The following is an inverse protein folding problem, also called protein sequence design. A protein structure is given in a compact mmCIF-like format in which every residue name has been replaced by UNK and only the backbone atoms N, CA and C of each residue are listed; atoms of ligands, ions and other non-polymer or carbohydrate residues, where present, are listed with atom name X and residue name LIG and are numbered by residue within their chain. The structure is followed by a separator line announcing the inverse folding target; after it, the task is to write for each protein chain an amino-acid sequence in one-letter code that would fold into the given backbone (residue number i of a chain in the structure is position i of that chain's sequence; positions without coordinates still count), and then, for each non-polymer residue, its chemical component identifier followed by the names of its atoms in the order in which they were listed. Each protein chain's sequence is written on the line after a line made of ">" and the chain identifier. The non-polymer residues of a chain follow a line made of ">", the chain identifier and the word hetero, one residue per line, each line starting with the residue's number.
data_IF_011512907492
#
_entry.id   IF_011512907492
#
_cell.length_a   1.000
_cell.length_b   1.000
_cell.length_c   1.000
_cell.angle_alpha   90.00
_cell.angle_beta   90.00
_cell.angle_gamma   90.00
#
_symmetry.space_group_name_H-M   'P 1'
#
loop_
_entity.id
_entity.type
_entity.pdbx_description
1 polymer ?
#
# COMPACT_ATOMS: atom_id res chain seq x y z
N UNK A 1 2.20 -17.66 -20.58
CA UNK A 1 1.50 -17.44 -19.01
C UNK A 1 2.81 -17.43 -18.37
N UNK A 2 3.26 -15.85 -17.97
CA UNK A 2 4.55 -16.23 -17.24
C UNK A 2 4.11 -16.69 -15.62
N UNK A 3 5.04 -17.83 -15.83
CA UNK A 3 4.31 -18.75 -13.92
C UNK A 3 4.19 -17.37 -12.93
N UNK A 4 4.01 -17.33 -12.10
CA UNK A 4 3.57 -16.75 -10.59
C UNK A 4 5.11 -16.80 -9.85
N UNK A 5 5.12 -17.84 -10.00
CA UNK A 5 6.90 -18.05 -9.56
C UNK A 5 7.70 -16.94 -10.29
N UNK A 6 7.83 -16.74 -11.63
CA UNK A 6 8.98 -15.67 -11.90
C UNK A 6 8.47 -14.33 -11.85
N UNK A 7 7.12 -13.98 -11.34
CA UNK A 7 6.54 -12.97 -11.13
C UNK A 7 7.47 -12.24 -9.22
N UNK A 8 7.49 -13.53 -8.57
CA UNK A 8 8.05 -13.38 -7.42
C UNK A 8 9.52 -13.27 -7.82
N UNK A 9 10.73 -13.85 -8.49
CA UNK A 9 11.64 -14.28 -8.67
C UNK A 9 12.18 -12.67 -8.71
N UNK A 10 11.51 -12.03 -9.78
CA UNK A 10 11.56 -10.81 -10.23
C UNK A 10 11.61 -9.55 -9.65
N UNK A 11 10.47 -9.71 -8.77
CA UNK A 11 10.50 -8.57 -7.72
C UNK A 11 11.73 -8.93 -6.41
N UNK A 12 12.00 -9.97 -6.08
CA UNK A 12 12.94 -9.98 -5.44
C UNK A 12 14.25 -9.71 -5.77
N UNK A 13 14.57 -10.08 -6.78
CA UNK A 13 16.06 -9.53 -7.85
C UNK A 13 15.49 -7.51 -8.06
N UNK A 14 14.42 -7.23 -8.17
CA UNK A 14 14.66 -5.80 -8.32
C UNK A 14 14.96 -5.38 -6.20
N UNK A 15 14.06 -5.81 -5.79
CA UNK A 15 14.47 -5.43 -4.35
C UNK A 15 15.59 -5.50 -4.10
N UNK A 16 16.45 -6.48 -4.62
CA UNK A 16 18.15 -6.74 -4.38
C UNK A 16 18.41 -5.97 -4.95
N UNK A 17 18.22 -5.04 -5.73
CA UNK A 17 19.10 -4.06 -6.22
C UNK A 17 19.50 -2.70 -5.80
N UNK A 18 20.90 -2.51 -5.07
CA UNK A 18 21.39 -1.48 -4.54
C UNK A 18 20.91 -0.29 -5.02
N UNK A 19 20.54 0.67 -4.09
CA UNK A 19 19.98 1.80 -4.06
C UNK A 19 18.55 1.81 -3.59
N UNK A 20 17.61 0.57 -3.69
CA UNK A 20 16.05 0.30 -3.64
C UNK A 20 15.49 0.46 -1.63
N UNK A 21 16.96 0.89 -0.96
CA UNK A 21 16.43 0.64 0.32
C UNK A 21 16.92 2.43 0.80
N UNK A 22 16.63 3.36 -0.15
CA UNK A 22 17.35 4.81 0.07
C UNK A 22 16.40 5.92 -0.03
N UNK A 23 16.45 6.65 1.36
CA UNK A 23 15.31 7.50 1.25
C UNK A 23 15.16 8.86 0.39
N UNK A 24 13.85 8.60 -0.46
CA UNK A 24 13.68 9.74 -1.68
C UNK A 24 12.57 10.65 -0.91
N UNK A 25 12.82 12.63 -1.22
CA UNK A 25 11.90 13.52 -1.15
C UNK A 25 10.85 13.33 -2.30
N UNK A 26 9.62 13.09 -1.49
CA UNK A 26 8.36 12.81 -2.34
C UNK A 26 7.75 13.79 -2.21
N UNK A 27 7.53 14.83 -3.00
CA UNK A 27 6.39 15.96 -3.02
C UNK A 27 5.25 16.00 -4.02
N UNK A 28 4.21 15.95 -3.40
CA UNK A 28 3.39 15.10 -4.07
C UNK A 28 2.26 16.21 -3.84
N UNK A 29 1.62 16.84 -4.64
CA UNK A 29 0.21 17.54 -4.86
C UNK A 29 -1.20 17.20 -5.78
N UNK A 30 -2.03 16.03 -4.78
CA UNK A 30 -3.16 15.48 -5.62
C UNK A 30 -4.47 16.38 -4.33
N UNK A 31 -5.42 15.82 -5.15
CA UNK A 31 -6.97 16.51 -4.40
C UNK A 31 -7.44 15.92 -3.60
N UNK A 32 -7.65 15.73 -2.50
CA UNK A 32 -7.95 15.35 -1.32
C UNK A 32 -9.28 13.99 -1.74
N UNK A 33 -9.73 13.94 -2.59
CA UNK A 33 -10.51 12.42 -3.61
C UNK A 33 -9.87 11.32 -3.63
N UNK A 34 -8.53 12.05 -4.13
CA UNK A 34 -7.08 11.37 -4.78
C UNK A 34 -6.51 10.65 -3.52
N UNK A 35 -6.17 11.65 -2.61
CA UNK A 35 -5.59 10.75 -1.33
C UNK A 35 -6.51 10.03 -0.51
N UNK A 36 -7.47 10.51 -0.25
CA UNK A 36 -9.02 9.41 0.23
C UNK A 36 -9.22 7.82 -0.72
N UNK A 37 -8.61 7.61 -2.24
CA UNK A 37 -8.95 6.62 -3.02
C UNK A 37 -7.77 5.65 -2.90
N UNK A 38 -6.44 6.64 -2.91
CA UNK A 38 -5.12 6.25 -2.93
C UNK A 38 -5.15 5.82 -0.85
N UNK A 39 -5.65 5.83 -0.07
CA UNK A 39 -5.56 5.20 1.20
C UNK A 39 -6.16 4.09 1.31
N UNK A 40 -7.14 4.07 0.43
CA UNK A 40 -8.21 2.78 0.40
C UNK A 40 -7.34 1.92 -0.23
N UNK A 41 -7.00 1.87 -1.27
CA UNK A 41 -6.15 0.95 -1.99
C UNK A 41 -4.96 0.68 -1.35
N UNK A 42 -4.16 1.27 -0.39
CA UNK A 42 -2.98 0.89 0.42
C UNK A 42 -3.42 -0.14 1.43
N UNK A 43 -4.64 0.40 1.97
CA UNK A 43 -5.37 -0.17 2.98
C UNK A 43 -6.22 -1.80 2.46
N UNK A 44 -6.50 -2.07 1.35
CA UNK A 44 -7.00 -2.98 0.61
C UNK A 44 -6.17 -3.87 0.03
N UNK A 45 -4.64 -3.25 -0.46
CA UNK A 45 -3.79 -4.05 -0.85
C UNK A 45 -2.95 -4.80 0.75
N UNK A 46 -2.86 -4.13 1.46
CA UNK A 46 -2.10 -4.68 2.96
C UNK A 46 -2.97 -5.26 3.91
N UNK A 47 -4.30 -5.14 4.01
CA UNK A 47 -5.35 -6.52 4.39
C UNK A 47 -5.75 -7.35 3.43
N UNK A 48 -5.57 -7.72 2.80
CA UNK A 48 -5.25 -9.12 1.66
C UNK A 48 -6.49 -9.81 2.05
N UNK A 49 -8.15 -8.83 1.70
CA UNK A 49 -9.41 -9.76 2.09
C UNK A 49 -9.47 -10.81 1.25
N UNK A 50 -8.36 -10.85 0.00
CA UNK A 50 -9.02 -12.06 -0.79
C UNK A 50 -7.56 -13.03 -0.47
N UNK A 51 -7.89 -13.45 0.46
CA UNK A 51 -6.97 -15.03 1.24
C UNK A 51 -7.28 -16.22 0.68
N UNK A 52 -7.96 -16.30 -0.48
CA UNK A 52 -8.05 -17.17 -1.69
C UNK A 52 -6.71 -17.54 -2.38
N UNK A 53 -5.67 -16.13 -2.74
CA UNK A 53 -5.06 -16.43 -3.39
C UNK A 53 -3.68 -16.59 -3.32
N UNK A 54 -3.01 -17.75 -1.96
CA UNK A 54 -1.85 -17.66 -1.99
C UNK A 54 -0.99 -17.64 -3.19
N UNK A 55 -0.17 -16.24 -3.00
CA UNK A 55 0.94 -15.66 -4.19
C UNK A 55 -0.08 -14.38 -4.51
N UNK A 56 -0.04 -13.53 -3.88
CA UNK A 56 -0.32 -11.99 -3.83
C UNK A 56 1.05 -11.19 -3.94
N UNK A 57 0.91 -10.06 -4.65
CA UNK A 57 1.76 -9.53 -4.94
C UNK A 57 2.43 -9.08 -3.06
N UNK A 58 1.96 -9.11 -2.27
CA UNK A 58 1.97 -8.78 -0.75
C UNK A 58 2.60 -9.81 0.11
N UNK A 59 2.65 -11.01 -0.71
CA UNK A 59 3.51 -12.32 0.05
C UNK A 59 5.14 -12.11 -0.02
N UNK A 60 5.48 -11.08 -1.37
CA UNK A 60 6.96 -10.84 -1.81
C UNK A 60 7.04 -9.55 -0.99
N UNK A 61 6.68 -9.07 -0.57
CA UNK A 61 6.86 -7.33 0.09
C UNK A 61 7.29 -8.02 1.40
N UNK A 62 8.04 -6.92 1.78
CA UNK A 62 8.42 -6.94 3.70
C UNK A 62 7.83 -6.48 4.38
N UNK A 63 7.32 -6.96 5.26
CA UNK A 63 6.25 -6.55 6.16
C UNK A 63 6.72 -5.12 6.67
N UNK A 64 8.24 -4.59 6.94
CA UNK A 64 8.60 -3.53 7.47
C UNK A 64 7.62 -2.82 5.97
N UNK A 65 8.17 -2.76 5.30
CA UNK A 65 7.73 -1.98 3.67
C UNK A 65 6.44 -1.77 4.05
N UNK A 66 5.48 -2.89 4.15
CA UNK A 66 4.04 -2.80 3.96
C UNK A 66 3.47 -1.71 5.37
N UNK A 67 4.23 -1.89 6.39
CA UNK A 67 3.85 -1.33 7.75
C UNK A 67 4.18 0.34 7.47
N UNK A 68 5.47 0.96 6.58
CA UNK A 68 5.65 1.95 6.46
C UNK A 68 4.98 2.52 5.15
N UNK A 69 4.33 1.82 4.66
CA UNK A 69 3.10 2.55 3.31
C UNK A 69 2.29 2.82 4.04
N UNK A 70 1.79 1.88 4.50
CA UNK A 70 0.38 2.01 5.91
C UNK A 70 0.92 2.92 6.53
N UNK A 71 1.82 3.67 7.27
CA UNK A 71 1.86 4.36 7.69
C UNK A 71 1.84 5.60 7.23
N UNK A 72 2.53 6.04 5.85
CA UNK A 72 2.84 6.73 4.95
C UNK A 72 0.92 7.48 4.19
N UNK A 73 0.25 6.28 4.18
CA UNK A 73 -1.11 6.55 3.96
C UNK A 73 -2.38 7.17 5.00
N UNK A 74 -1.57 6.85 6.17
CA UNK A 74 -2.25 7.54 7.25
C UNK A 74 -1.83 8.99 7.52
N UNK A 75 -0.34 9.50 6.99
CA UNK A 75 0.04 10.49 7.02
C UNK A 75 -0.51 11.51 6.14
N UNK A 76 -1.08 10.94 4.77
CA UNK A 76 -1.51 11.13 3.87
C UNK A 76 -2.78 12.30 4.16
N UNK A 77 -3.71 10.97 4.85
CA UNK A 77 -5.14 11.57 5.26
C UNK A 77 -5.18 12.52 6.22
N UNK A 78 -4.06 12.31 7.40
CA UNK A 78 -3.88 13.82 8.39
C UNK A 78 -3.69 14.84 7.60
N UNK A 79 -2.26 15.08 6.80
CA UNK A 79 -2.05 16.38 5.77
C UNK A 79 -3.87 16.72 5.14
N UNK A 80 -4.22 15.45 4.71
CA UNK A 80 -5.61 16.25 3.70
C UNK A 80 -6.27 16.57 4.54
N UNK A 81 -6.15 16.34 5.83
CA UNK A 81 -7.75 16.76 7.02
C UNK A 81 -8.92 15.75 6.63
N UNK A 82 -8.72 14.52 6.24
CA UNK A 82 -9.21 13.82 6.15
C UNK A 82 -9.46 12.54 7.04
N UNK A 83 -8.86 12.12 8.01
CA UNK A 83 -8.35 11.10 9.00
C UNK A 83 -10.20 10.64 9.34
N UNK A 84 -10.74 11.88 10.30
CA UNK A 84 -12.00 11.70 10.81
C UNK A 84 -13.12 10.98 9.26
N UNK A 85 -12.77 11.70 8.12
CA UNK A 85 -13.97 11.47 7.42
C UNK A 85 -13.71 9.76 6.81
N UNK A 86 -12.07 9.42 6.98
CA UNK A 86 -11.71 7.92 6.48
C UNK A 86 -12.36 6.61 7.60
N UNK A 87 -12.14 7.19 8.77
CA UNK A 87 -12.56 6.44 9.77
C UNK A 87 -13.83 6.29 10.01
N UNK A 88 -14.99 7.78 9.86
CA UNK A 88 -16.38 7.19 9.26
C UNK A 88 -16.62 6.29 8.10
N UNK A 89 -15.97 6.44 7.61
CA UNK A 89 -16.26 5.68 6.35
C UNK A 89 -15.94 4.17 6.40
N UNK A 90 -15.16 3.95 7.17
CA UNK A 90 -14.72 2.02 7.72
C UNK A 90 -15.68 2.01 8.48
N UNK A 91 -16.43 2.49 9.65
CA UNK A 91 -18.02 1.98 10.38
C UNK A 91 -18.59 2.01 9.40
N UNK A 92 -18.75 2.56 8.13
CA UNK A 92 -19.85 2.44 7.29
C UNK A 92 -20.20 1.47 6.46
N UNK A 93 -18.50 1.39 6.21
CA UNK A 93 -17.75 -0.36 5.24
C UNK A 93 -17.68 -1.30 5.91
N UNK A 94 -17.90 -1.58 7.13
CA UNK A 94 -18.05 -3.15 8.16
C UNK A 94 -19.11 -3.08 8.60
N UNK A 95 -20.82 -2.71 7.92
CA UNK A 95 -21.50 -3.40 7.76
C UNK A 95 -21.89 -4.38 5.92
#
# INVERSE_FOLDING_TARGET
>A
MLAKNDVAKFYDTLLSIPGMNELIKLNIQISRKNVLLLTRIIEHGITGKDSDKAGSLMDIFPNESLQELGSFSAECLKKAGLADLNDKLKELDGK
#
